data_IF_539541824951
#
_entry.id   IF_539541824951
#
_cell.length_a   1.000
_cell.length_b   1.000
_cell.length_c   1.000
_cell.angle_alpha   90.00
_cell.angle_beta   90.00
_cell.angle_gamma   90.00
#
_symmetry.space_group_name_H-M   'P 1'
#
loop_
_entity.id
_entity.type
_entity.pdbx_description
1 polymer ?
#
# COMPACT_ATOMS: atom_id res chain seq x y z
N UNK A 1 -45.51 0.92 -7.66
CA UNK A 1 -44.72 2.33 -8.08
C UNK A 1 -43.08 2.27 -7.41
N UNK A 2 -42.29 1.37 -7.73
CA UNK A 2 -41.02 1.05 -7.58
C UNK A 2 -40.09 2.04 -7.54
N UNK A 3 -39.42 2.56 -6.31
CA UNK A 3 -38.60 3.28 -6.12
C UNK A 3 -37.13 2.33 -6.06
N UNK A 4 -36.05 3.03 -7.00
CA UNK A 4 -34.73 1.90 -6.97
C UNK A 4 -34.28 2.15 -6.13
N UNK A 5 -33.18 0.63 -5.16
CA UNK A 5 -32.24 0.76 -4.61
C UNK A 5 -31.53 1.57 -5.36
N UNK A 6 -30.68 2.51 -4.21
CA UNK A 6 -29.55 3.25 -4.14
C UNK A 6 -28.54 3.11 -2.73
N UNK A 7 -28.28 2.24 -2.61
CA UNK A 7 -27.09 1.86 -1.60
C UNK A 7 -25.93 2.94 -2.85
N UNK A 8 -26.10 4.11 -1.99
CA UNK A 8 -25.16 5.20 -2.37
C UNK A 8 -24.01 5.23 -0.57
N UNK A 9 -23.45 3.91 -0.22
CA UNK A 9 -22.53 4.13 0.68
C UNK A 9 -21.74 5.27 0.21
N UNK A 10 -21.62 6.15 0.98
CA UNK A 10 -20.69 7.22 1.25
C UNK A 10 -19.63 6.89 1.13
N UNK A 11 -18.69 6.74 0.31
CA UNK A 11 -17.50 6.78 0.29
C UNK A 11 -16.50 7.65 0.35
N UNK A 12 -16.43 7.35 1.90
CA UNK A 12 -15.13 9.23 2.56
C UNK A 12 -14.24 8.58 2.22
N UNK A 13 -13.08 8.93 1.37
CA UNK A 13 -12.17 9.16 1.08
C UNK A 13 -11.56 9.61 1.72
N UNK A 14 -10.98 9.08 3.19
CA UNK A 14 -10.20 9.44 4.08
C UNK A 14 -9.03 9.57 3.01
N UNK A 15 -9.09 10.72 2.73
CA UNK A 15 -7.70 11.48 2.51
C UNK A 15 -6.55 11.61 3.40
N UNK A 16 -6.78 11.02 4.11
CA UNK A 16 -5.03 11.16 5.21
C UNK A 16 -5.61 9.51 6.17
N UNK A 17 -4.90 8.70 6.42
CA UNK A 17 -4.86 7.78 7.30
C UNK A 17 -5.52 7.46 8.37
N UNK A 18 -6.44 7.06 9.22
CA UNK A 18 -6.84 7.55 10.73
C UNK A 18 -5.55 7.83 11.67
N UNK A 19 -6.24 8.40 12.95
CA UNK A 19 -5.34 8.38 14.05
C UNK A 19 -3.93 8.99 14.08
N UNK A 20 -3.67 10.00 13.11
CA UNK A 20 -2.84 10.67 12.83
C UNK A 20 -1.27 9.72 12.09
N UNK A 21 -1.82 9.29 11.79
CA UNK A 21 -0.49 8.07 10.94
C UNK A 21 -0.24 8.89 9.57
N UNK A 22 1.23 8.18 9.51
CA UNK A 22 2.00 8.66 8.33
C UNK A 22 1.36 8.07 7.07
N UNK A 23 1.14 8.89 6.33
CA UNK A 23 0.48 8.27 4.85
C UNK A 23 1.43 7.69 4.10
N UNK A 24 2.94 7.73 4.39
CA UNK A 24 4.26 7.27 3.65
C UNK A 24 4.90 6.57 4.70
N UNK A 25 5.58 5.34 4.68
CA UNK A 25 6.26 4.49 5.76
C UNK A 25 7.12 3.15 5.07
N UNK A 26 8.36 3.74 5.24
CA UNK A 26 9.11 2.58 5.03
C UNK A 26 9.71 1.50 6.23
N UNK A 27 9.64 0.72 5.64
CA UNK A 27 9.50 -0.74 6.79
C UNK A 27 10.87 -1.29 6.26
N UNK A 28 11.96 -1.65 7.21
CA UNK A 28 13.24 -2.39 7.20
C UNK A 28 13.14 -3.10 7.90
N UNK A 29 14.02 -4.21 7.70
CA UNK A 29 14.25 -5.50 8.55
C UNK A 29 14.76 -6.77 7.78
N UNK A 30 15.71 -7.51 8.75
CA UNK A 30 15.81 -9.06 8.13
C UNK A 30 14.75 -9.55 7.17
N UNK A 31 14.67 -10.10 6.75
CA UNK A 31 13.58 -11.30 5.52
C UNK A 31 13.28 -12.29 6.25
N UNK A 32 12.83 -12.14 7.17
CA UNK A 32 12.02 -12.56 8.33
C UNK A 32 10.69 -12.72 7.99
N UNK A 33 9.88 -13.77 9.69
CA UNK A 33 8.49 -13.88 9.67
C UNK A 33 7.82 -12.46 10.32
N UNK A 34 9.15 -11.64 11.21
CA UNK A 34 8.78 -10.03 11.64
C UNK A 34 8.17 -9.17 10.76
N UNK A 35 9.22 -9.34 9.39
CA UNK A 35 9.36 -8.41 8.54
C UNK A 35 8.05 -8.79 7.73
N UNK A 36 7.72 -9.73 7.24
CA UNK A 36 6.32 -10.21 6.79
C UNK A 36 5.34 -10.20 7.80
N UNK A 37 4.89 -10.23 8.90
CA UNK A 37 4.02 -9.74 10.14
C UNK A 37 3.64 -8.02 9.51
N UNK A 38 4.92 -7.39 9.51
CA UNK A 38 4.42 -5.78 9.95
C UNK A 38 4.12 -5.42 8.69
N UNK A 39 4.58 -5.89 7.36
CA UNK A 39 3.98 -5.48 5.98
C UNK A 39 2.38 -6.18 5.86
N UNK A 40 1.83 -7.14 6.65
CA UNK A 40 0.71 -7.75 6.46
C UNK A 40 -0.15 -7.04 7.16
N UNK A 41 0.28 -6.37 8.50
CA UNK A 41 -0.22 -5.68 9.81
C UNK A 41 -0.64 -3.89 8.84
N UNK A 42 0.54 -3.62 8.12
CA UNK A 42 0.16 -2.34 7.45
C UNK A 42 -0.62 -2.58 6.25
N UNK A 43 -1.08 -3.82 5.63
CA UNK A 43 -2.10 -3.77 4.22
C UNK A 43 -3.05 -4.14 5.00
N UNK A 44 -3.51 -4.77 6.31
CA UNK A 44 -5.01 -4.77 6.80
C UNK A 44 -5.15 -3.31 7.05
N UNK A 45 -4.25 -2.69 7.49
CA UNK A 45 -4.81 -1.35 8.07
C UNK A 45 -5.08 -0.60 6.78
N UNK A 46 -4.54 -0.85 5.51
CA UNK A 46 -5.41 -0.26 4.54
C UNK A 46 -3.83 0.27 3.70
N UNK A 47 -3.04 -0.23 4.26
CA UNK A 47 -2.52 0.60 3.05
C UNK A 47 -1.64 -0.35 1.95
N UNK A 48 -1.18 0.32 0.98
CA UNK A 48 -0.69 -0.26 -0.29
C UNK A 48 1.07 -0.55 -0.26
N UNK A 49 1.77 -1.51 -1.46
CA UNK A 49 2.79 -1.86 -1.53
C UNK A 49 2.95 -0.46 -2.10
N UNK A 50 4.05 0.12 -2.68
CA UNK A 50 4.12 1.11 -3.39
C UNK A 50 6.01 0.32 -4.28
N UNK A 51 5.56 0.14 -5.72
CA UNK A 51 7.15 -0.32 -6.08
C UNK A 51 7.42 -1.89 -5.43
N UNK A 52 8.20 -2.27 -6.05
CA UNK A 52 8.88 -3.45 -5.70
C UNK A 52 9.77 -3.24 -4.11
N UNK A 53 10.10 -4.58 -3.55
CA UNK A 53 11.16 -4.39 -2.28
C UNK A 53 12.69 -4.43 -2.72
N UNK A 54 13.10 -3.61 -2.07
CA UNK A 54 14.63 -3.61 -2.24
C UNK A 54 15.28 -4.57 -1.24
N UNK A 55 16.42 -5.36 -1.60
CA UNK A 55 17.05 -5.90 -0.99
C UNK A 55 18.47 -6.14 -0.94
N UNK A 56 19.30 -6.00 0.04
CA UNK A 56 20.54 -6.12 0.14
C UNK A 56 21.13 -7.19 0.80
N UNK A 57 22.17 -8.19 1.10
CA UNK A 57 22.71 -8.81 1.96
C UNK A 57 23.82 -7.93 2.92
N UNK A 58 23.65 -7.97 4.05
CA UNK A 58 25.24 -7.61 4.97
C UNK A 58 26.11 -8.15 5.07
N UNK A 59 26.00 -8.80 5.13
CA UNK A 59 27.60 -10.28 5.28
C UNK A 59 26.84 -11.22 6.14
N UNK A 60 25.61 -11.02 6.61
CA UNK A 60 25.10 -12.14 8.23
C UNK A 60 23.96 -12.19 7.04
N UNK A 61 22.58 -11.16 7.04
CA UNK A 61 21.35 -11.91 6.54
C UNK A 61 21.17 -10.58 5.49
N UNK A 62 20.22 -11.01 5.08
CA UNK A 62 19.25 -10.18 3.78
C UNK A 62 18.64 -9.19 4.73
N UNK A 63 18.79 -8.20 4.35
CA UNK A 63 18.03 -6.48 4.94
C UNK A 63 17.26 -6.44 3.34
N UNK A 64 16.02 -6.04 3.95
CA UNK A 64 14.60 -5.78 3.26
C UNK A 64 14.34 -4.58 3.43
N UNK A 65 13.61 -3.53 2.64
CA UNK A 65 13.10 -2.42 2.23
C UNK A 65 11.92 -2.38 1.45
N UNK A 66 10.99 -2.12 2.13
CA UNK A 66 9.42 -2.11 1.28
C UNK A 66 8.53 -0.92 2.09
N UNK A 67 8.32 0.33 0.27
CA UNK A 67 7.60 1.20 1.38
C UNK A 67 6.83 1.00 1.40
N UNK A 68 5.45 1.37 1.86
CA UNK A 68 3.79 1.24 2.29
C UNK A 68 3.37 2.47 1.87
N UNK A 69 2.15 3.15 1.22
CA UNK A 69 1.88 4.11 1.18
C UNK A 69 -0.05 3.98 1.10
N UNK A 70 -0.52 5.39 2.01
CA UNK A 70 -2.16 5.15 1.78
C UNK A 70 -2.86 5.71 0.90
N UNK A 71 -3.52 4.89 0.05
CA UNK A 71 -3.89 5.53 -0.99
C UNK A 71 -4.17 6.50 -1.76
N UNK A 72 -4.72 7.60 -0.83
CA UNK A 72 -4.56 9.01 -0.91
C UNK A 72 -3.29 9.96 -1.08
N UNK A 73 -2.08 9.28 -0.58
CA UNK A 73 -0.69 9.92 -0.20
C UNK A 73 -0.21 9.84 -1.82
N UNK A 74 -0.66 9.00 -2.58
CA UNK A 74 0.02 9.21 -4.44
C UNK A 74 -1.16 9.10 -4.70
N UNK A 75 -1.39 10.11 -6.10
CA UNK A 75 -2.72 10.24 -6.73
C UNK A 75 -1.97 9.41 -7.52
N UNK A 76 -3.55 8.51 -7.83
CA UNK A 76 -3.56 6.95 -8.64
C UNK A 76 -2.40 6.91 -9.86
N UNK A 77 -1.60 6.49 -9.89
CA UNK A 77 -0.89 5.90 -10.99
C UNK A 77 -1.52 5.56 -12.23
N UNK A 78 -1.82 6.30 -12.88
CA UNK A 78 -2.42 6.51 -14.17
C UNK A 78 -2.07 5.05 -14.86
N UNK A 79 -3.36 4.41 -15.42
CA UNK A 79 -2.83 2.92 -16.41
C UNK A 79 -2.36 3.70 -17.24
N UNK A 80 -1.05 3.61 -17.43
CA UNK A 80 -0.08 3.79 -18.45
C UNK A 80 -0.51 2.98 -19.53
N UNK A 81 -0.95 3.66 -20.23
CA UNK A 81 -1.33 2.76 -21.55
C UNK A 81 -0.11 1.78 -22.41
N UNK A 82 -0.92 0.51 -22.05
CA UNK A 82 -0.82 -0.57 -22.26
C UNK A 82 -0.88 -0.85 -23.85
N UNK A 83 -0.01 -0.01 -24.66
CA UNK A 83 -0.15 -0.57 -25.73
C UNK A 83 -0.24 -1.56 -26.66
N UNK A 84 -0.60 -2.24 -27.04
CA UNK A 84 -0.26 -3.97 -27.71
C UNK A 84 1.10 -3.65 -28.85
N UNK A 85 2.24 -3.87 -28.46
CA UNK A 85 3.02 -3.67 -29.18
C UNK A 85 2.35 -5.33 -30.38
N UNK A 86 1.85 -4.35 -31.42
CA UNK A 86 1.71 -5.27 -33.08
C UNK A 86 2.46 -6.60 -33.34
#
# INVERSE_FOLDING_TARGET
>A
MFRRIAVHEEQTLDSKPPNDMLPYRLVTGKDDANFCRRISEALALGYRLHGSPACTFNGTDVIVAQAVVWPSAVAADAPGDATPHA
#
